data_IF_401524969213
#
_entry.id   IF_401524969213
#
_cell.length_a   1.000
_cell.length_b   1.000
_cell.length_c   1.000
_cell.angle_alpha   90.00
_cell.angle_beta   90.00
_cell.angle_gamma   90.00
#
_symmetry.space_group_name_H-M   'P 1'
#
loop_
_entity.id
_entity.type
_entity.pdbx_description
1 polymer ?
#
# COMPACT_ATOMS: atom_id res chain seq x y z
N UNK A 1 26.77 25.56 -48.54
CA UNK A 1 27.59 24.54 -47.98
C UNK A 1 27.35 24.50 -46.75
N UNK A 2 26.62 23.77 -45.97
CA UNK A 2 25.71 23.43 -44.67
C UNK A 2 27.16 23.07 -43.85
N UNK A 3 27.61 23.92 -42.82
CA UNK A 3 28.11 23.67 -41.59
C UNK A 3 27.19 22.83 -40.73
N UNK A 4 27.29 21.69 -40.59
CA UNK A 4 26.42 20.82 -39.57
C UNK A 4 27.08 20.66 -38.10
N UNK A 5 27.26 21.54 -37.52
CA UNK A 5 27.49 21.45 -35.84
C UNK A 5 26.76 20.17 -35.49
N UNK A 6 27.22 19.35 -34.85
CA UNK A 6 26.80 17.86 -34.48
C UNK A 6 27.31 18.49 -32.98
N UNK A 7 26.57 18.57 -31.86
CA UNK A 7 25.77 18.75 -30.62
C UNK A 7 26.02 17.20 -30.05
N UNK A 8 26.86 17.07 -29.95
CA UNK A 8 26.45 15.49 -28.60
C UNK A 8 26.41 15.72 -27.40
N UNK A 9 25.19 15.83 -27.40
CA UNK A 9 24.38 15.83 -26.19
C UNK A 9 24.55 15.24 -25.51
N UNK A 10 26.06 15.12 -24.64
CA UNK A 10 26.31 14.41 -23.11
C UNK A 10 24.75 13.51 -22.29
N UNK A 11 23.86 13.17 -22.33
CA UNK A 11 23.17 12.50 -21.66
C UNK A 11 23.44 11.87 -20.80
N UNK A 12 23.81 12.39 -19.69
CA UNK A 12 24.45 12.25 -17.83
C UNK A 12 23.09 11.09 -17.66
N UNK A 13 23.19 9.92 -17.90
CA UNK A 13 22.35 8.30 -17.07
C UNK A 13 22.68 8.85 -16.04
N UNK A 14 21.91 9.73 -14.88
CA UNK A 14 21.49 9.50 -13.45
C UNK A 14 20.67 8.04 -13.21
N UNK A 15 21.98 7.06 -13.09
CA UNK A 15 21.15 5.80 -12.45
C UNK A 15 20.66 5.84 -11.11
N UNK A 16 19.85 6.31 -11.13
CA UNK A 16 19.58 6.24 -9.36
C UNK A 16 18.90 5.11 -9.18
N UNK A 17 19.94 4.37 -8.12
CA UNK A 17 19.08 3.18 -7.78
C UNK A 17 18.40 3.47 -6.59
N UNK A 18 17.09 3.31 -7.47
CA UNK A 18 15.42 2.70 -6.66
C UNK A 18 16.23 1.67 -5.46
N UNK A 19 15.60 1.64 -4.09
CA UNK A 19 15.67 0.73 -3.26
C UNK A 19 14.63 -0.32 -4.00
N UNK A 20 15.21 -1.93 -4.27
CA UNK A 20 13.63 -1.89 -4.86
C UNK A 20 13.17 -3.16 -3.54
N UNK A 21 12.01 -2.50 -3.15
CA UNK A 21 11.13 -3.31 -2.30
C UNK A 21 10.42 -4.37 -3.20
N UNK A 22 10.90 -5.66 -2.46
CA UNK A 22 10.55 -6.69 -3.03
C UNK A 22 8.89 -6.98 -3.04
N UNK A 23 8.19 -6.66 -3.88
CA UNK A 23 6.27 -6.88 -3.57
C UNK A 23 6.49 -8.54 -3.23
N UNK A 24 5.75 -8.61 -2.24
CA UNK A 24 5.14 -10.08 -2.42
C UNK A 24 4.34 -10.40 -3.69
N UNK A 25 4.94 -11.22 -4.22
CA UNK A 25 4.35 -11.91 -5.74
C UNK A 25 4.05 -13.16 -5.62
N UNK A 26 2.64 -12.97 -5.41
CA UNK A 26 1.79 -14.42 -4.93
C UNK A 26 0.32 -14.10 -5.85
N UNK A 27 0.02 -15.63 -5.84
CA UNK A 27 -1.31 -15.83 -6.22
C UNK A 27 -2.37 -15.75 -5.00
N UNK A 28 -3.32 -15.26 -5.26
CA UNK A 28 -4.48 -15.62 -4.39
C UNK A 28 -5.45 -16.24 -5.22
N UNK A 29 -6.02 -17.55 -4.13
CA UNK A 29 -7.52 -18.23 -4.23
C UNK A 29 -8.59 -17.88 -3.82
N UNK A 30 -9.58 -17.80 -5.05
CA UNK A 30 -11.14 -17.38 -4.46
C UNK A 30 -11.48 -18.96 -4.26
N UNK A 31 -12.08 -19.36 -3.04
CA UNK A 31 -12.53 -20.82 -2.61
C UNK A 31 -13.84 -19.72 -1.18
N UNK A 32 -14.63 -19.50 -2.47
CA UNK A 32 -16.08 -19.52 -2.11
C UNK A 32 -16.72 -19.55 -0.43
N UNK A 33 -16.62 -18.30 0.28
CA UNK A 33 -16.89 -17.19 0.12
C UNK A 33 -15.52 -16.05 0.25
N UNK A 34 -14.17 -16.68 0.22
CA UNK A 34 -13.31 -16.55 0.64
C UNK A 34 -12.34 -16.22 0.25
N UNK A 35 -10.99 -15.43 -0.19
CA UNK A 35 -9.77 -15.38 -0.91
C UNK A 35 -8.56 -15.74 0.04
N UNK A 36 -7.88 -16.66 -0.02
CA UNK A 36 -6.61 -16.70 0.62
C UNK A 36 -5.48 -16.64 -0.65
N UNK A 37 -4.39 -16.94 0.14
CA UNK A 37 -2.44 -16.35 -0.21
C UNK A 37 -2.51 -14.71 -0.10
N UNK A 38 -1.87 -14.40 -0.85
CA UNK A 38 -0.75 -13.15 -1.02
C UNK A 38 -2.59 -11.87 -1.71
N UNK A 39 -2.68 -11.15 -0.86
CA UNK A 39 -4.18 -10.70 -1.32
C UNK A 39 -3.81 -8.77 -1.31
N UNK A 40 -4.46 -8.29 -2.83
CA UNK A 40 -4.51 -7.07 -2.87
C UNK A 40 -5.30 -6.28 -2.23
N UNK A 41 -4.49 -5.06 -1.61
CA UNK A 41 -5.62 -4.21 -1.19
C UNK A 41 -6.88 -3.63 -1.68
N UNK A 42 -7.03 -4.45 -3.17
CA UNK A 42 -8.13 -3.78 -3.82
C UNK A 42 -9.25 -5.05 -3.73
N UNK A 43 -8.58 -5.87 -3.90
CA UNK A 43 -9.56 -7.39 -3.70
C UNK A 43 -10.38 -7.09 -2.19
N UNK A 44 -9.64 -6.73 -1.26
CA UNK A 44 -10.62 -6.54 -0.09
C UNK A 44 -11.14 -5.29 -0.02
N UNK A 45 -11.28 -4.26 -0.74
CA UNK A 45 -12.37 -2.84 -1.15
C UNK A 45 -13.46 -3.28 -2.13
N UNK A 46 -13.42 -3.84 -3.02
CA UNK A 46 -14.00 -3.92 -4.06
C UNK A 46 -14.76 -5.34 -4.19
N UNK A 47 -14.52 -6.17 -3.85
CA UNK A 47 -15.41 -7.47 -3.41
C UNK A 47 -16.19 -7.62 -2.81
N UNK A 48 -17.97 -7.96 -3.47
CA UNK A 48 -19.09 -8.23 -2.69
C UNK A 48 -18.90 -9.01 -1.74
N UNK A 49 -18.32 -9.86 -0.92
CA UNK A 49 -18.55 -10.22 0.10
C UNK A 49 -17.85 -9.44 1.12
N UNK A 50 -17.01 -8.43 1.09
CA UNK A 50 -15.88 -8.00 2.03
C UNK A 50 -16.70 -6.49 2.27
N UNK A 51 -17.76 -6.00 1.79
CA UNK A 51 -18.60 -5.07 2.77
C UNK A 51 -17.72 -4.41 4.48
N UNK A 52 -17.61 -5.66 4.98
CA UNK A 52 -17.02 -5.35 6.01
C UNK A 52 -15.28 -4.32 6.38
N UNK A 53 -15.03 -4.17 4.64
CA UNK A 53 -14.09 -2.81 4.63
C UNK A 53 -14.31 -1.96 4.84
N UNK A 54 -14.74 -1.65 3.74
CA UNK A 54 -14.92 -0.29 4.03
C UNK A 54 -16.06 0.43 4.95
N UNK A 55 -16.78 -0.66 5.71
CA UNK A 55 -17.16 -0.34 6.82
C UNK A 55 -16.54 -0.29 8.21
N UNK A 56 -15.40 -1.08 8.64
CA UNK A 56 -14.26 -0.61 9.48
C UNK A 56 -13.28 0.18 9.01
N UNK A 57 -13.07 0.79 8.15
CA UNK A 57 -12.13 1.35 7.46
C UNK A 57 -12.89 3.19 8.02
N UNK A 58 -13.88 3.09 7.62
CA UNK A 58 -14.70 4.17 7.56
C UNK A 58 -15.08 4.96 8.79
N UNK A 59 -15.97 4.14 9.75
CA UNK A 59 -16.53 3.65 10.91
C UNK A 59 -15.26 4.35 12.13
N UNK A 60 -13.83 4.40 11.64
CA UNK A 60 -12.73 4.24 12.72
C UNK A 60 -12.10 5.76 12.35
N UNK A 61 -12.22 6.33 13.64
CA UNK A 61 -11.42 7.55 13.69
C UNK A 61 -10.34 7.72 14.47
N UNK A 62 -9.26 7.59 13.72
CA UNK A 62 -7.92 8.04 15.06
C UNK A 62 -7.56 8.87 15.53
N UNK A 63 -7.28 9.17 16.73
CA UNK A 63 -6.34 10.14 17.25
C UNK A 63 -5.27 11.12 16.18
N UNK A 64 -5.63 11.76 15.52
CA UNK A 64 -4.26 12.59 14.82
C UNK A 64 -3.16 13.01 15.57
N UNK A 65 -3.55 13.76 16.33
CA UNK A 65 -2.30 14.13 17.21
C UNK A 65 -1.22 12.77 17.83
N UNK A 66 -1.88 11.73 18.16
CA UNK A 66 -1.23 10.98 18.48
C UNK A 66 -0.49 10.24 17.30
N UNK A 67 -1.14 10.03 16.26
CA UNK A 67 -0.45 9.32 14.98
C UNK A 67 0.60 10.40 14.87
N UNK A 68 0.63 11.87 14.32
CA UNK A 68 1.81 12.17 14.10
C UNK A 68 2.98 12.64 14.76
N UNK A 69 3.40 11.71 15.53
CA UNK A 69 4.42 11.59 16.85
C UNK A 69 4.80 10.21 16.55
N UNK A 70 4.53 9.26 15.53
CA UNK A 70 5.06 7.86 15.03
C UNK A 70 5.82 8.36 14.05
N UNK A 71 6.94 7.98 13.79
CA UNK A 71 7.26 7.85 12.59
C UNK A 71 7.66 6.26 12.24
N UNK A 72 7.66 6.26 10.87
CA UNK A 72 7.56 4.38 10.33
C UNK A 72 8.18 4.62 9.04
N UNK A 73 9.29 5.89 8.74
CA UNK A 73 9.72 5.69 7.70
C UNK A 73 11.06 4.56 8.05
N UNK A 74 11.42 3.95 6.83
CA UNK A 74 11.92 2.52 6.63
C UNK A 74 11.32 1.66 7.35
N UNK A 75 10.31 1.67 8.02
CA UNK A 75 9.44 0.08 8.16
C UNK A 75 8.68 -0.81 7.07
N UNK A 76 9.04 -1.70 7.19
CA UNK A 76 7.97 -3.05 6.37
C UNK A 76 7.22 -3.39 7.23
N UNK A 77 6.36 -4.07 6.76
CA UNK A 77 4.90 -4.16 7.47
C UNK A 77 4.13 -5.31 6.52
N UNK A 78 4.10 -6.41 7.23
CA UNK A 78 3.51 -7.70 6.87
C UNK A 78 2.41 -7.93 7.60
N UNK A 79 1.68 -8.06 7.35
CA UNK A 79 -0.31 -8.16 7.70
C UNK A 79 -0.81 -9.78 7.58
N UNK A 80 -0.37 -10.77 8.85
CA UNK A 80 -1.04 -12.20 8.29
C UNK A 80 -2.66 -12.08 8.43
N UNK A 81 -3.43 -12.40 7.94
CA UNK A 81 -5.01 -12.02 8.06
C UNK A 81 -5.60 -13.32 7.61
N UNK A 82 -7.19 -13.70 7.78
CA UNK A 82 -7.92 -14.54 7.52
C UNK A 82 -9.22 -13.34 7.06
N UNK A 83 -9.78 -13.22 5.51
CA UNK A 83 -10.78 -12.99 5.45
C UNK A 83 -12.05 -13.15 5.74
N UNK A 84 -11.89 -14.42 6.52
CA UNK A 84 -12.71 -14.87 7.20
C UNK A 84 -13.47 -14.96 8.58
N UNK A 85 -11.66 -14.05 9.10
CA UNK A 85 -11.26 -14.20 10.63
C UNK A 85 -12.72 -12.63 10.94
N UNK A 86 -13.20 -12.89 12.28
CA UNK A 86 -13.68 -11.50 12.95
C UNK A 86 -12.94 -10.76 13.28
N UNK A 87 -11.82 -11.15 13.69
CA UNK A 87 -11.13 -9.68 14.63
C UNK A 87 -9.85 -9.32 13.33
N UNK A 88 -9.42 -10.23 12.34
CA UNK A 88 -8.88 -9.68 11.21
C UNK A 88 -9.81 -8.93 10.17
N UNK A 89 -11.09 -8.65 10.08
CA UNK A 89 -12.05 -8.08 9.49
C UNK A 89 -12.57 -6.73 10.07
N UNK A 90 -12.51 -6.53 11.37
CA UNK A 90 -11.92 -5.58 12.68
C UNK A 90 -10.81 -4.25 11.96
N UNK A 91 -9.88 -5.08 12.66
CA UNK A 91 -8.47 -4.42 12.76
C UNK A 91 -7.97 -4.35 11.43
N UNK A 92 -7.83 -4.88 10.49
CA UNK A 92 -7.35 -4.70 9.27
C UNK A 92 -7.26 -3.29 8.85
N UNK A 93 -8.89 -3.28 8.46
CA UNK A 93 -9.03 -2.21 7.76
C UNK A 93 -8.77 -0.77 8.10
N UNK A 94 -8.76 -0.69 9.87
CA UNK A 94 -8.35 0.45 10.48
C UNK A 94 -6.70 0.13 10.76
N UNK A 95 -5.90 -0.22 10.58
CA UNK A 95 -4.77 -0.28 10.46
C UNK A 95 -4.28 -0.20 9.05
N UNK A 96 -4.71 -0.42 8.27
CA UNK A 96 -4.37 0.28 6.62
C UNK A 96 -4.87 1.70 6.69
N UNK A 97 -6.21 2.23 7.18
CA UNK A 97 -6.67 3.79 7.39
C UNK A 97 -5.54 4.25 8.38
N UNK A 98 -4.69 3.81 9.62
CA UNK A 98 -3.64 4.62 10.28
C UNK A 98 -2.52 4.78 9.12
N UNK A 99 -2.20 4.00 8.19
CA UNK A 99 -0.88 3.66 7.19
C UNK A 99 -1.28 4.85 6.07
N UNK A 100 -2.33 4.60 5.75
CA UNK A 100 -2.78 6.15 4.86
C UNK A 100 -2.98 7.06 5.28
N UNK A 101 -3.38 7.62 6.28
CA UNK A 101 -2.97 8.72 7.02
C UNK A 101 -1.67 9.09 7.19
N UNK A 102 -0.52 8.12 7.95
CA UNK A 102 0.72 8.71 7.93
C UNK A 102 1.31 8.52 6.74
N UNK A 103 1.13 8.00 5.57
CA UNK A 103 1.66 8.47 4.22
C UNK A 103 1.10 9.85 3.78
N UNK A 104 -0.21 10.55 4.00
CA UNK A 104 -0.45 11.73 3.52
C UNK A 104 0.82 12.53 4.16
N UNK A 105 0.23 12.32 5.85
CA UNK A 105 1.74 13.34 6.41
C UNK A 105 2.68 13.57 6.41
N UNK A 106 3.68 12.38 5.57
CA UNK A 106 4.76 12.26 5.26
C UNK A 106 4.93 13.10 3.67
N UNK A 107 4.12 13.38 2.77
CA UNK A 107 4.09 14.01 1.68
C UNK A 107 4.29 15.56 1.68
N UNK A 108 3.06 16.28 2.95
CA UNK A 108 4.12 17.04 3.21
C UNK A 108 5.19 17.74 3.93
#
# INVERSE_FOLDING_TARGET
>A
MKKSAKFISLFFLFTGCAPNFESLEGEYVFNDPYYYGIIDQDVLKNHQNYKWFDKQYNQYNPNIEKLSKTNLEDIDIAIFMGTWCHDSKREVPRVIKLFNLLALEMKE
#
